data_IF_943153416207
#
_entry.id   IF_943153416207
#
_cell.length_a   1.000
_cell.length_b   1.000
_cell.length_c   1.000
_cell.angle_alpha   90.00
_cell.angle_beta   90.00
_cell.angle_gamma   90.00
#
_symmetry.space_group_name_H-M   'P 1'
#
loop_
_entity.id
_entity.type
_entity.pdbx_description
1 polymer ?
#
# COMPACT_ATOMS: atom_id res chain seq x y z
N UNK A 1 -8.70 7.06 -4.44
CA UNK A 1 -8.53 6.75 -2.97
C UNK A 1 -7.52 5.34 -3.19
N UNK A 2 -6.71 5.51 -2.03
CA UNK A 2 -5.76 4.60 -2.19
C UNK A 2 -5.50 3.63 -0.75
N UNK A 3 -5.47 2.40 -0.95
CA UNK A 3 -5.59 1.62 0.12
C UNK A 3 -3.85 1.13 0.40
N UNK A 4 -3.51 1.12 1.33
CA UNK A 4 -2.73 0.75 2.21
C UNK A 4 -2.96 -0.46 2.96
N UNK A 5 -2.59 -1.81 2.83
CA UNK A 5 -2.26 -2.69 3.63
C UNK A 5 -1.40 -2.80 5.12
N UNK A 6 -1.62 -3.07 6.54
CA UNK A 6 -0.61 -3.13 7.26
C UNK A 6 -0.89 -4.49 7.87
N UNK A 7 -0.03 -5.40 7.06
CA UNK A 7 0.50 -6.65 7.76
C UNK A 7 1.39 -7.20 8.84
N UNK A 8 2.09 -6.47 9.72
CA UNK A 8 2.83 -6.55 10.49
C UNK A 8 3.59 -8.41 10.70
N UNK A 9 4.30 -8.73 9.66
CA UNK A 9 5.15 -9.94 9.73
C UNK A 9 6.00 -9.90 10.98
N UNK A 10 5.81 -10.86 11.67
CA UNK A 10 6.45 -11.32 12.96
C UNK A 10 7.45 -12.50 12.19
N UNK A 11 8.80 -11.90 12.13
CA UNK A 11 10.03 -12.60 11.93
C UNK A 11 10.83 -12.91 13.18
N UNK A 12 11.24 -13.73 14.02
CA UNK A 12 12.12 -14.80 14.19
C UNK A 12 13.62 -14.75 14.07
N UNK A 13 14.56 -14.24 14.22
CA UNK A 13 16.21 -14.29 14.37
C UNK A 13 16.78 -13.32 13.66
N UNK A 14 17.59 -12.72 14.31
CA UNK A 14 18.51 -11.55 14.40
C UNK A 14 20.13 -11.81 13.76
N UNK A 15 20.01 -11.26 12.22
CA UNK A 15 21.53 -10.67 12.12
C UNK A 15 21.40 -9.50 11.23
N UNK A 16 22.41 -8.34 11.45
CA UNK A 16 21.78 -7.00 11.09
C UNK A 16 23.17 -7.11 9.60
N UNK A 17 22.90 -6.60 9.04
CA UNK A 17 24.15 -6.68 7.69
C UNK A 17 23.08 -4.87 7.15
N UNK A 18 23.74 -3.75 7.08
CA UNK A 18 22.94 -2.76 6.79
C UNK A 18 23.59 -2.62 5.38
N UNK A 19 23.52 -3.15 4.11
CA UNK A 19 23.68 -2.77 2.72
C UNK A 19 22.91 -1.28 2.68
N UNK A 20 22.78 -0.42 2.31
CA UNK A 20 22.26 0.60 1.64
C UNK A 20 22.58 1.13 0.39
N UNK A 21 21.75 -0.13 -0.11
CA UNK A 21 21.84 -0.03 -1.63
C UNK A 21 20.31 1.05 -1.94
N UNK A 22 20.78 2.46 -2.09
CA UNK A 22 19.07 3.17 -2.85
C UNK A 22 18.84 2.67 -3.90
N UNK A 23 18.05 1.41 -3.84
CA UNK A 23 17.31 0.86 -5.10
C UNK A 23 16.05 2.18 -5.33
N UNK A 24 16.06 2.73 -6.69
CA UNK A 24 14.70 3.05 -6.53
C UNK A 24 13.39 2.58 -6.59
N UNK A 25 12.23 2.98 -5.64
CA UNK A 25 11.76 2.47 -5.38
C UNK A 25 10.22 2.49 -6.38
N UNK A 26 10.41 1.15 -7.00
CA UNK A 26 9.28 0.78 -7.95
C UNK A 26 7.76 1.11 -6.77
N UNK A 27 6.83 1.64 -7.33
CA UNK A 27 5.29 1.90 -7.31
C UNK A 27 4.66 0.99 -8.11
N UNK A 28 4.02 0.05 -7.86
CA UNK A 28 3.08 -0.82 -8.43
C UNK A 28 1.45 -0.40 -7.84
N UNK A 29 0.94 -0.05 -8.96
CA UNK A 29 -0.69 0.70 -8.48
C UNK A 29 -1.11 -0.08 -9.72
N UNK A 30 -2.41 -0.26 -8.62
CA UNK A 30 -3.60 -1.50 -9.69
C UNK A 30 -4.45 -0.24 -10.19
N UNK A 31 -5.27 -1.02 -11.12
CA UNK A 31 -6.86 -0.82 -11.83
C UNK A 31 -7.45 0.26 -10.80
N UNK A 32 -8.36 1.38 -10.99
CA UNK A 32 -9.02 2.02 -10.34
C UNK A 32 -10.40 1.12 -10.13
N UNK A 33 -11.24 1.27 -8.88
CA UNK A 33 -12.50 0.24 -8.97
C UNK A 33 -13.17 1.37 -8.11
N UNK A 34 -14.14 2.37 -8.71
CA UNK A 34 -15.15 3.46 -7.80
C UNK A 34 -14.32 4.08 -7.35
N UNK A 35 -12.73 4.79 -7.79
CA UNK A 35 -11.90 5.13 -7.77
C UNK A 35 -10.83 4.99 -6.34
N UNK A 36 -10.91 3.62 -5.82
CA UNK A 36 -10.26 3.19 -5.29
C UNK A 36 -8.95 2.50 -5.84
N UNK A 37 -8.01 2.50 -5.79
CA UNK A 37 -6.86 1.65 -6.14
C UNK A 37 -5.43 1.65 -5.02
N UNK A 38 -4.84 0.22 -5.37
CA UNK A 38 -3.86 -0.31 -4.47
C UNK A 38 -2.54 0.16 -4.68
N UNK A 39 -1.64 0.56 -3.88
CA UNK A 39 -0.42 1.22 -4.19
C UNK A 39 0.62 -0.06 -3.07
N UNK A 40 1.60 -0.42 -3.87
CA UNK A 40 2.76 -1.29 -3.02
C UNK A 40 3.89 -0.64 -3.74
N UNK A 41 4.64 -0.48 -2.63
CA UNK A 41 5.63 0.06 -2.50
C UNK A 41 7.32 -1.08 -2.54
N UNK A 42 7.97 -1.86 -3.76
CA UNK A 42 9.03 -2.25 -4.31
C UNK A 42 8.82 -3.77 -3.43
N UNK A 43 7.24 -4.16 -3.67
CA UNK A 43 6.82 -5.47 -3.48
C UNK A 43 6.91 -6.14 -2.60
N UNK A 44 6.84 -5.10 -1.34
CA UNK A 44 7.07 -5.77 0.06
C UNK A 44 6.43 -4.41 1.34
N UNK A 45 5.84 -5.30 2.47
CA UNK A 45 4.86 -4.39 3.35
C UNK A 45 5.66 -3.49 4.03
N UNK A 46 6.36 -2.35 3.43
CA UNK A 46 7.30 -1.07 3.55
C UNK A 46 6.29 -0.05 3.87
N UNK A 47 5.08 0.35 3.69
CA UNK A 47 4.92 1.80 3.82
C UNK A 47 3.92 1.77 5.39
N UNK A 48 4.38 2.01 6.15
CA UNK A 48 3.94 2.54 7.33
C UNK A 48 2.74 3.32 7.46
N UNK A 49 1.70 3.46 8.34
CA UNK A 49 0.63 4.24 9.18
C UNK A 49 1.12 5.76 8.59
N UNK A 50 2.19 5.88 8.99
CA UNK A 50 2.09 7.40 8.84
C UNK A 50 2.88 7.96 7.20
N UNK A 51 3.00 6.97 6.53
CA UNK A 51 3.59 7.22 5.17
C UNK A 51 2.53 7.01 4.03
N UNK A 52 1.40 6.25 4.88
CA UNK A 52 0.38 5.64 4.09
C UNK A 52 -0.75 7.66 3.27
N UNK A 53 -1.04 8.12 4.20
CA UNK A 53 -1.64 9.36 3.68
C UNK A 53 -0.59 10.42 2.74
N UNK A 54 0.37 10.30 2.99
CA UNK A 54 1.53 11.11 2.09
C UNK A 54 1.75 10.25 0.68
N UNK A 55 1.73 9.31 0.99
CA UNK A 55 1.88 8.72 -0.43
C UNK A 55 0.38 8.78 -1.19
N UNK A 56 -0.93 8.95 -0.60
CA UNK A 56 -1.79 9.12 -0.99
C UNK A 56 -2.31 10.14 -1.93
N UNK A 57 -1.39 11.37 -0.99
CA UNK A 57 -1.66 13.18 -1.52
C UNK A 57 -0.61 13.00 -2.20
N UNK A 58 0.86 12.36 -2.81
CA UNK A 58 1.47 12.37 -3.86
C UNK A 58 0.72 11.89 -5.25
N UNK A 59 -0.50 11.40 -4.98
CA UNK A 59 -1.62 11.07 -6.06
C UNK A 59 -2.55 11.91 -6.09
N UNK A 60 -2.45 12.47 -5.98
CA UNK A 60 -3.43 13.38 -5.36
C UNK A 60 -4.95 13.18 -5.15
N UNK A 61 -4.78 11.97 -3.69
CA UNK A 61 -5.31 10.70 -3.73
C UNK A 61 -5.97 11.08 -1.89
N UNK A 62 -6.95 10.21 -1.45
CA UNK A 62 -7.08 10.72 -0.23
C UNK A 62 -7.02 9.29 0.45
N UNK A 63 -6.68 8.71 1.42
CA UNK A 63 -7.40 7.35 2.34
C UNK A 63 -8.79 6.87 1.93
N UNK A 64 -8.88 5.57 2.03
CA UNK A 64 -10.61 5.70 1.54
C UNK A 64 -11.32 5.35 2.56
N UNK A 65 -12.52 5.53 2.77
CA UNK A 65 -13.21 5.28 3.85
C UNK A 65 -13.87 3.85 3.89
N UNK A 66 -14.19 3.14 4.72
CA UNK A 66 -14.81 1.82 4.67
C UNK A 66 -15.82 1.42 3.27
N UNK A 67 -16.85 2.72 3.74
CA UNK A 67 -17.99 2.55 2.56
C UNK A 67 -17.44 2.90 1.34
N UNK A 68 -16.29 3.39 0.70
CA UNK A 68 -16.01 3.61 -0.47
C UNK A 68 -15.08 1.65 -0.58
N UNK A 69 -14.46 1.43 0.59
CA UNK A 69 -13.91 0.20 -0.44
C UNK A 69 -14.49 -0.58 -0.23
N UNK A 70 -16.25 -0.94 0.52
CA UNK A 70 -17.24 -2.08 0.00
C UNK A 70 -17.80 -1.24 -1.50
N UNK A 71 -17.66 -0.25 -1.49
CA UNK A 71 -18.23 -0.24 -3.03
C UNK A 71 -17.76 -0.26 -4.00
N UNK A 72 -15.61 0.11 -3.65
CA UNK A 72 -14.91 -1.04 -4.55
C UNK A 72 -15.29 -2.66 -5.09
N UNK A 73 -15.08 -2.97 -3.66
CA UNK A 73 -15.57 -4.12 -3.69
C UNK A 73 -16.39 -4.95 -4.45
N UNK A 74 -17.74 -4.43 -4.37
CA UNK A 74 -18.62 -4.63 -5.16
C UNK A 74 -18.97 -4.66 -6.89
N UNK A 75 -17.42 -3.71 -7.12
CA UNK A 75 -17.30 -3.63 -8.26
C UNK A 75 -15.93 -4.91 -8.60
N UNK A 76 -15.62 -5.58 -7.82
CA UNK A 76 -14.64 -6.28 -8.00
C UNK A 76 -13.23 -6.13 -7.55
N UNK A 77 -12.86 -5.14 -6.61
CA UNK A 77 -11.78 -4.74 -5.79
C UNK A 77 -11.72 -6.00 -4.71
N UNK A 78 -10.82 -6.76 -5.30
CA UNK A 78 -9.73 -7.45 -4.28
C UNK A 78 -8.75 -7.87 -4.54
N UNK A 79 -7.80 -7.66 -3.46
CA UNK A 79 -6.50 -7.41 -3.35
C UNK A 79 -6.26 -8.92 -2.14
N UNK A 80 -4.76 -9.04 -2.36
CA UNK A 80 -4.67 -10.61 -1.31
C UNK A 80 -3.14 -10.02 -0.53
N UNK A 81 -3.29 -8.76 -0.37
CA UNK A 81 -2.56 -7.72 0.53
C UNK A 81 -2.92 -7.80 1.53
#
# INVERSE_FOLDING_TARGET
MCVHIHTQRCSMWGVCSLTFLFHPTDLNITCRYAGVFHVEKNGRYSISRTEAPDLCKAFNSTLPTMAQMQQALAKGFETCR
#
